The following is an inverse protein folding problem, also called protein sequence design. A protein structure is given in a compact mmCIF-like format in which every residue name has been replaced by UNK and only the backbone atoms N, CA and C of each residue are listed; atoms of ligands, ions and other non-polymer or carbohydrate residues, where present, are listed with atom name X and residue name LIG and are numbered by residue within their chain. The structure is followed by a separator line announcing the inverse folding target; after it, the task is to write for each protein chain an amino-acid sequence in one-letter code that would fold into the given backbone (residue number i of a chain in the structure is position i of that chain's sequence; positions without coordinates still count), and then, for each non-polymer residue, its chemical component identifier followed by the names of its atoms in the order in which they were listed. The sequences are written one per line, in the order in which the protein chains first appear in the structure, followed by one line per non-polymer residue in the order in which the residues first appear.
data_IF_835523725170
#
_entry.id   IF_835523725170
#
_cell.length_a   1.000
_cell.length_b   1.000
_cell.length_c   1.000
_cell.angle_alpha   90.00
_cell.angle_beta   90.00
_cell.angle_gamma   90.00
#
_symmetry.space_group_name_H-M   'P 1'
#
loop_
_entity.id
_entity.type
_entity.pdbx_description
1 polymer ?
#
# COMPACT_ATOMS: atom_id res chain seq x y z
N UNK A 1 -35.53 53.34 -46.33
CA UNK A 1 -36.32 52.85 -45.44
C UNK A 1 -37.17 51.42 -46.27
N UNK A 2 -37.76 51.10 -45.27
CA UNK A 2 -37.83 49.11 -45.18
C UNK A 2 -36.74 48.56 -44.71
N UNK A 3 -36.88 48.11 -43.71
CA UNK A 3 -37.81 46.82 -43.40
C UNK A 3 -38.01 46.21 -42.04
N UNK A 4 -39.09 45.79 -41.33
CA UNK A 4 -38.70 45.06 -39.93
C UNK A 4 -39.53 43.48 -40.52
N UNK A 5 -38.58 43.08 -39.36
CA UNK A 5 -39.78 41.94 -38.96
C UNK A 5 -39.67 41.91 -37.83
N UNK A 6 -40.87 41.65 -36.78
CA UNK A 6 -41.03 40.89 -35.73
C UNK A 6 -40.80 39.46 -35.36
N UNK A 7 -40.48 39.22 -33.99
CA UNK A 7 -40.67 37.96 -33.90
C UNK A 7 -39.74 36.25 -33.81
N UNK A 8 -39.02 35.95 -32.61
CA UNK A 8 -38.83 34.79 -32.18
C UNK A 8 -38.72 34.87 -31.03
N UNK A 9 -39.60 34.28 -29.65
CA UNK A 9 -39.97 33.69 -29.12
C UNK A 9 -38.99 33.22 -28.36
N UNK A 10 -39.72 32.59 -26.88
CA UNK A 10 -39.27 32.20 -25.61
C UNK A 10 -39.31 30.88 -25.85
N UNK A 11 -37.90 30.35 -25.32
CA UNK A 11 -37.77 29.08 -25.10
C UNK A 11 -36.61 28.71 -24.51
N UNK A 12 -35.99 28.16 -23.58
CA UNK A 12 -37.27 27.41 -22.69
C UNK A 12 -36.43 27.50 -20.99
N UNK A 13 -37.29 27.39 -19.82
CA UNK A 13 -37.14 27.43 -18.63
C UNK A 13 -37.62 25.59 -18.26
N UNK A 14 -36.83 25.04 -18.56
CA UNK A 14 -36.90 22.69 -18.57
C UNK A 14 -35.90 22.13 -18.64
N UNK A 15 -35.02 22.38 -17.51
CA UNK A 15 -33.48 21.54 -17.29
C UNK A 15 -33.23 21.87 -15.35
N UNK A 16 -34.29 21.85 -14.34
CA UNK A 16 -34.42 22.34 -13.25
C UNK A 16 -35.06 21.00 -12.35
N UNK A 17 -35.39 19.97 -12.77
CA UNK A 17 -36.19 18.83 -12.41
C UNK A 17 -35.95 17.43 -12.44
N UNK A 18 -35.16 17.35 -13.20
CA UNK A 18 -34.36 15.65 -13.55
C UNK A 18 -32.86 15.21 -12.34
N UNK A 19 -32.66 16.14 -11.53
CA UNK A 19 -31.59 16.05 -10.82
C UNK A 19 -31.80 15.44 -9.20
N UNK A 20 -32.89 15.59 -8.69
CA UNK A 20 -33.76 15.72 -7.75
C UNK A 20 -33.77 14.07 -7.33
N UNK A 21 -34.23 13.30 -8.14
CA UNK A 21 -34.63 12.03 -8.19
C UNK A 21 -33.29 10.85 -7.97
N UNK A 22 -32.77 10.95 -8.46
CA UNK A 22 -30.87 10.17 -8.75
C UNK A 22 -30.47 10.16 -6.73
N UNK A 23 -30.94 11.24 -5.63
CA UNK A 23 -30.50 11.25 -4.70
C UNK A 23 -30.84 10.15 -3.51
N UNK A 24 -31.99 9.65 -4.08
CA UNK A 24 -33.40 9.61 -3.11
C UNK A 24 -33.23 7.81 -3.38
N UNK A 25 -32.06 7.01 -3.55
CA UNK A 25 -32.16 5.61 -3.85
C UNK A 25 -31.46 4.83 -4.08
N UNK A 26 -30.27 5.70 -3.31
CA UNK A 26 -28.83 5.62 -2.66
C UNK A 26 -28.70 4.96 -1.07
N UNK A 27 -29.91 5.35 -0.04
CA UNK A 27 -29.62 5.02 1.29
C UNK A 27 -29.65 4.10 2.01
N UNK A 28 -30.54 2.72 1.58
CA UNK A 28 -30.59 1.94 2.15
C UNK A 28 -29.30 0.81 2.28
N UNK A 29 -28.44 0.74 1.71
CA UNK A 29 -27.03 -0.01 1.62
C UNK A 29 -26.02 -0.08 2.72
N UNK A 30 -26.10 1.05 3.38
CA UNK A 30 -25.29 1.33 4.48
C UNK A 30 -25.44 0.66 5.98
N UNK A 31 -26.68 -0.12 6.30
CA UNK A 31 -27.04 -0.97 7.20
C UNK A 31 -26.88 -2.13 7.07
N UNK A 32 -25.81 -2.68 6.54
CA UNK A 32 -25.31 -4.29 7.09
C UNK A 32 -23.64 -4.08 6.58
N UNK A 33 -23.17 -3.78 7.87
CA UNK A 33 -21.89 -4.61 7.64
C UNK A 33 -21.38 -4.02 9.82
N UNK A 34 -21.88 -4.53 10.96
CA UNK A 34 -21.61 -4.02 11.96
C UNK A 34 -22.00 -5.07 12.82
N UNK A 35 -21.23 -6.40 12.52
CA UNK A 35 -21.25 -7.64 13.56
C UNK A 35 -19.44 -8.33 12.75
N UNK A 36 -18.43 -8.46 13.79
CA UNK A 36 -17.68 -9.20 14.27
C UNK A 36 -16.17 -8.61 13.88
N UNK A 37 -15.66 -8.05 15.07
CA UNK A 37 -14.24 -8.44 15.88
C UNK A 37 -14.32 -7.93 16.66
N UNK A 38 -15.03 -8.85 17.86
CA UNK A 38 -14.71 -8.97 19.63
C UNK A 38 -13.95 -10.15 19.75
N UNK A 39 -12.87 -9.80 19.78
CA UNK A 39 -11.86 -10.60 20.22
C UNK A 39 -10.30 -10.21 19.97
N UNK A 40 -9.11 -10.37 21.11
CA UNK A 40 -8.10 -9.70 21.82
C UNK A 40 -8.09 -8.44 22.38
N UNK A 41 -8.39 -8.76 23.47
CA UNK A 41 -7.79 -7.94 24.69
C UNK A 41 -8.19 -9.07 25.55
N UNK A 42 -6.61 -9.75 25.85
CA UNK A 42 -6.42 -10.26 27.02
C UNK A 42 -4.80 -10.94 26.72
N UNK A 43 -4.11 -10.04 28.01
CA UNK A 43 -3.18 -11.06 27.90
C UNK A 43 -1.82 -9.58 27.63
N UNK A 44 -1.34 -8.82 28.81
CA UNK A 44 -0.22 -8.25 29.10
C UNK A 44 -0.49 -7.71 30.68
N UNK A 45 -0.73 -8.82 31.59
CA UNK A 45 -0.31 -8.58 32.81
C UNK A 45 1.14 -9.44 33.32
N UNK A 46 2.04 -8.73 33.26
CA UNK A 46 2.87 -10.00 34.18
C UNK A 46 4.24 -9.01 35.25
N UNK A 47 3.62 -8.94 36.49
CA UNK A 47 4.78 -8.28 37.37
C UNK A 47 6.29 -8.88 37.83
N UNK A 48 7.35 -8.58 37.26
CA UNK A 48 8.41 -9.18 37.91
C UNK A 48 8.74 -9.16 39.11
N UNK A 49 8.21 -10.02 39.72
CA UNK A 49 9.00 -10.25 41.36
C UNK A 49 9.45 -11.50 41.46
N UNK A 50 10.99 -11.56 41.43
CA UNK A 50 11.41 -12.26 42.29
C UNK A 50 11.13 -13.49 42.79
N UNK A 51 12.09 -14.62 42.73
CA UNK A 51 12.28 -15.32 43.60
C UNK A 51 11.64 -16.66 43.96
N UNK A 52 11.49 -17.75 43.77
CA UNK A 52 12.42 -19.21 44.67
C UNK A 52 12.22 -20.32 43.71
N UNK A 53 13.31 -21.07 44.50
CA UNK A 53 13.65 -22.54 43.66
C UNK A 53 12.34 -23.46 43.66
N UNK A 54 11.79 -24.20 43.01
CA UNK A 54 11.24 -25.43 42.97
C UNK A 54 11.72 -26.15 41.89
N UNK A 55 12.50 -27.16 41.92
CA UNK A 55 12.50 -28.61 41.29
C UNK A 55 11.41 -29.53 41.33
N UNK A 56 10.93 -29.86 40.04
CA UNK A 56 10.18 -30.54 39.73
C UNK A 56 10.00 -31.52 38.50
N UNK A 57 10.60 -32.27 38.28
CA UNK A 57 10.84 -33.55 37.45
C UNK A 57 9.48 -34.05 37.43
N UNK A 58 8.81 -34.47 36.43
CA UNK A 58 7.39 -35.19 36.07
C UNK A 58 7.74 -35.61 34.51
N UNK A 59 7.67 -37.33 34.57
CA UNK A 59 7.99 -37.86 33.36
C UNK A 59 6.27 -37.97 32.47
N UNK A 60 6.06 -37.91 31.49
CA UNK A 60 5.61 -38.59 30.70
C UNK A 60 3.81 -38.82 30.67
N UNK A 61 3.43 -37.95 29.48
CA UNK A 61 2.43 -38.98 28.31
C UNK A 61 2.03 -38.67 27.07
N UNK A 62 2.04 -39.75 26.55
CA UNK A 62 1.11 -40.32 25.53
C UNK A 62 0.77 -39.77 24.58
N UNK A 63 1.02 -39.70 23.43
CA UNK A 63 0.57 -38.94 22.17
C UNK A 63 -0.95 -39.77 21.60
N UNK A 64 -2.02 -39.21 21.12
CA UNK A 64 -3.30 -39.55 20.90
C UNK A 64 -4.26 -38.25 20.36
N UNK A 65 -4.01 -38.28 18.83
CA UNK A 65 -5.14 -37.44 17.99
C UNK A 65 -5.64 -36.20 18.72
N UNK A 66 -5.15 -36.10 17.62
CA UNK A 66 -5.76 -33.98 17.00
C UNK A 66 -4.49 -32.85 16.67
N UNK A 67 -3.28 -33.34 16.62
CA UNK A 67 -2.30 -32.68 15.82
C UNK A 67 -3.24 -32.26 14.69
N UNK A 68 -4.27 -30.74 14.87
CA UNK A 68 -3.80 -30.23 13.63
C UNK A 68 -2.85 -29.55 13.39
N UNK A 69 -2.42 -29.86 12.62
CA UNK A 69 -0.69 -29.20 12.03
C UNK A 69 -0.69 -27.75 11.55
N UNK A 70 -0.40 -26.99 12.88
CA UNK A 70 -0.55 -25.46 11.83
C UNK A 70 -0.43 -25.52 10.82
N UNK A 71 -0.97 -24.88 10.11
CA UNK A 71 -0.93 -24.88 8.29
C UNK A 71 1.23 -24.54 8.49
N UNK A 72 1.99 -25.29 7.87
CA UNK A 72 3.44 -25.03 7.73
C UNK A 72 3.10 -24.37 6.48
N UNK A 73 3.00 -23.16 7.01
CA UNK A 73 3.35 -21.91 5.53
C UNK A 73 4.68 -22.42 5.01
N UNK A 74 4.04 -22.78 3.69
CA UNK A 74 5.23 -23.29 2.96
C UNK A 74 6.69 -22.26 2.63
N UNK A 75 7.98 -22.11 3.09
CA UNK A 75 8.65 -21.09 3.30
C UNK A 75 9.12 -21.10 1.95
N UNK A 76 9.13 -19.94 1.59
CA UNK A 76 9.45 -19.11 0.37
C UNK A 76 11.02 -19.76 0.05
N UNK A 77 10.78 -20.11 -0.83
CA UNK A 77 12.39 -20.18 -0.85
C UNK A 77 13.00 -19.05 -1.65
N UNK A 78 14.42 -19.09 -1.39
CA UNK A 78 15.49 -18.14 -1.86
C UNK A 78 15.67 -17.28 -3.30
N UNK A 79 15.32 -18.59 -4.25
CA UNK A 79 14.77 -18.88 -5.21
C UNK A 79 13.74 -17.90 -5.67
N UNK A 80 12.65 -18.34 -4.69
CA UNK A 80 11.10 -17.62 -5.35
C UNK A 80 11.19 -16.09 -5.11
N UNK A 81 11.92 -15.97 -3.93
CA UNK A 81 12.15 -14.82 -2.93
C UNK A 81 12.95 -13.85 -4.56
N UNK A 82 13.71 -13.98 -4.50
CA UNK A 82 14.48 -13.56 -5.67
C UNK A 82 13.88 -12.96 -6.87
N UNK A 83 12.91 -13.99 -7.22
CA UNK A 83 11.90 -13.42 -8.50
C UNK A 83 11.27 -12.16 -8.34
N UNK A 84 10.46 -12.52 -7.20
CA UNK A 84 9.26 -11.70 -6.60
C UNK A 84 10.01 -10.56 -6.42
N UNK A 85 11.26 -9.81 -6.01
CA UNK A 85 12.42 -9.32 -6.00
C UNK A 85 13.02 -8.42 -7.62
N UNK A 86 12.94 -9.18 -8.20
CA UNK A 86 13.12 -9.07 -9.75
C UNK A 86 11.62 -8.24 -9.95
N UNK A 87 10.63 -9.00 -9.97
CA UNK A 87 9.46 -8.68 -10.57
C UNK A 87 8.72 -6.90 -10.00
N UNK A 88 9.08 -7.32 -8.84
CA UNK A 88 8.98 -5.65 -7.83
C UNK A 88 10.37 -4.68 -8.86
N UNK A 89 11.28 -5.00 -8.88
CA UNK A 89 12.43 -3.97 -9.34
C UNK A 89 12.25 -3.37 -10.87
N UNK A 90 11.55 -4.52 -11.88
CA UNK A 90 11.04 -4.41 -13.27
C UNK A 90 9.47 -3.69 -12.86
N UNK A 91 8.84 -3.77 -12.17
CA UNK A 91 7.86 -3.04 -11.92
C UNK A 91 7.72 -0.98 -11.21
N UNK A 92 8.65 -1.21 -10.90
CA UNK A 92 9.48 0.20 -10.31
C UNK A 92 10.28 1.03 -11.51
N UNK A 93 10.43 -0.02 -12.09
CA UNK A 93 11.73 0.78 -13.40
C UNK A 93 10.57 0.69 -14.84
N UNK A 94 9.45 -0.12 -14.95
CA UNK A 94 8.84 0.58 -15.99
C UNK A 94 7.88 1.44 -15.50
N UNK A 95 7.50 1.98 -13.84
CA UNK A 95 6.82 3.18 -13.32
C UNK A 95 7.36 4.31 -13.85
N UNK A 96 8.99 4.53 -13.34
CA UNK A 96 9.80 5.06 -13.70
C UNK A 96 10.09 5.63 -14.92
N UNK A 97 10.18 4.78 -15.81
CA UNK A 97 9.81 5.03 -17.66
C UNK A 97 8.69 5.29 -18.25
N UNK A 98 7.79 5.43 -17.50
CA UNK A 98 6.42 5.88 -17.55
C UNK A 98 6.11 6.90 -17.04
N UNK A 99 6.76 7.74 -15.86
CA UNK A 99 6.70 8.68 -14.98
C UNK A 99 6.40 9.94 -15.56
N UNK A 100 6.56 10.66 -16.88
CA UNK A 100 6.60 12.07 -17.50
C UNK A 100 5.05 11.91 -18.03
N UNK A 101 4.58 11.24 -18.16
CA UNK A 101 2.95 11.06 -19.05
C UNK A 101 2.20 11.10 -17.46
N UNK A 102 2.66 10.59 -16.64
CA UNK A 102 1.71 10.60 -15.11
C UNK A 102 1.66 11.72 -14.66
N UNK A 103 3.01 12.36 -14.20
CA UNK A 103 3.40 13.64 -13.97
C UNK A 103 2.60 14.96 -14.92
N UNK A 104 2.27 14.88 -16.32
CA UNK A 104 1.82 15.94 -16.92
C UNK A 104 0.53 15.90 -16.58
N UNK A 105 -0.20 14.48 -16.36
CA UNK A 105 -1.65 14.18 -16.11
C UNK A 105 -1.95 14.40 -14.45
N UNK A 106 -0.86 15.07 -13.56
CA UNK A 106 -1.00 15.35 -12.15
C UNK A 106 -1.64 13.73 -11.43
N UNK A 107 -1.06 12.66 -12.16
CA UNK A 107 -2.57 11.58 -11.83
C UNK A 107 -1.32 10.24 -10.18
N UNK A 108 -1.83 11.36 -9.39
CA UNK A 108 -1.08 10.44 -8.26
C UNK A 108 -1.09 8.57 -7.80
N UNK A 109 -3.00 9.08 -8.19
CA UNK A 109 -3.16 7.52 -8.06
C UNK A 109 -2.81 6.46 -9.00
N UNK A 110 -2.25 6.39 -9.95
CA UNK A 110 -1.48 5.40 -11.08
C UNK A 110 0.04 5.50 -10.04
N UNK A 111 0.62 6.41 -9.24
CA UNK A 111 1.89 6.03 -8.66
C UNK A 111 1.48 5.02 -7.60
N UNK A 112 -0.03 6.03 -7.15
CA UNK A 112 -0.49 4.73 -5.84
C UNK A 112 -0.94 3.15 -6.20
N UNK A 113 -1.61 3.12 -6.90
CA UNK A 113 -1.71 1.77 -7.77
C UNK A 113 -0.81 0.63 -7.99
N UNK A 114 0.25 1.64 -8.51
CA UNK A 114 1.89 0.94 -9.03
C UNK A 114 2.40 0.26 -7.48
N UNK A 115 1.98 1.08 -6.47
CA UNK A 115 3.90 0.80 -4.84
C UNK A 115 2.04 -0.38 -4.60
N UNK A 116 0.78 0.09 -4.22
CA UNK A 116 0.08 -0.46 -2.73
C UNK A 116 -0.60 -1.30 -3.34
N UNK A 117 -1.37 -1.26 -4.49
CA UNK A 117 -2.65 -2.28 -5.07
C UNK A 117 -1.70 -3.63 -4.49
N UNK A 118 -2.85 -4.08 -4.08
CA UNK A 118 -3.05 -5.74 -3.42
C UNK A 118 -2.23 -7.07 -4.36
N UNK A 119 -2.20 -6.52 -5.75
CA UNK A 119 -1.54 -7.30 -7.13
C UNK A 119 -0.47 -6.74 -7.41
N UNK A 120 0.05 -5.61 -7.07
CA UNK A 120 1.62 -4.95 -7.42
C UNK A 120 2.33 -5.94 -6.87
N UNK A 121 3.63 -6.15 -8.14
CA UNK A 121 4.84 -6.93 -7.13
C UNK A 121 5.28 -6.08 -5.83
N UNK A 122 5.36 -4.51 -6.11
CA UNK A 122 5.82 -3.64 -4.84
C UNK A 122 5.21 -3.84 -3.98
N UNK A 123 4.19 -3.89 -3.58
CA UNK A 123 2.92 -4.60 -2.12
C UNK A 123 4.01 -5.52 -1.87
N UNK A 124 4.20 -6.64 -2.25
CA UNK A 124 4.47 -8.06 -2.08
C UNK A 124 6.40 -7.91 -1.43
N UNK A 125 6.90 -7.26 -1.44
CA UNK A 125 8.19 -7.03 -1.06
C UNK A 125 8.62 -7.47 0.18
N UNK A 126 7.84 -6.73 1.01
CA UNK A 126 7.97 -6.61 2.65
C UNK A 126 7.59 -7.81 3.05
N UNK A 127 6.46 -8.33 2.75
CA UNK A 127 6.16 -9.91 3.16
C UNK A 127 7.15 -10.57 2.57
N UNK A 128 7.55 -11.00 1.27
CA UNK A 128 8.51 -11.58 0.78
C UNK A 128 9.89 -11.85 1.93
N UNK A 129 10.62 -10.69 1.55
CA UNK A 129 12.08 -10.18 2.41
C UNK A 129 11.85 -10.25 3.59
N UNK A 130 10.63 -10.51 4.40
CA UNK A 130 10.54 -10.82 6.01
C UNK A 130 10.68 -12.42 6.32
N UNK A 131 10.38 -13.31 5.28
CA UNK A 131 10.70 -14.61 4.91
C UNK A 131 11.30 -15.32 4.83
N UNK A 132 12.41 -14.42 3.65
CA UNK A 132 13.84 -15.15 3.61
C UNK A 132 14.64 -14.27 4.15
N UNK A 133 14.86 -12.82 4.75
CA UNK A 133 16.12 -11.93 5.44
C UNK A 133 16.62 -12.82 6.40
N UNK A 134 16.40 -14.14 7.34
CA UNK A 134 17.37 -15.03 7.74
C UNK A 134 18.36 -15.56 6.79
N UNK A 135 17.96 -15.93 5.92
CA UNK A 135 18.40 -17.00 4.68
C UNK A 135 19.88 -16.02 4.01
N UNK A 136 19.64 -14.91 3.86
CA UNK A 136 20.09 -13.83 3.35
C UNK A 136 21.71 -14.41 3.37
N UNK A 137 22.49 -14.15 2.82
CA UNK A 137 24.16 -13.97 2.09
C UNK A 137 24.78 -13.11 3.59
N UNK A 138 24.30 -11.83 3.54
CA UNK A 138 24.31 -10.79 4.19
C UNK A 138 22.58 -11.14 4.96
N UNK A 139 22.28 -10.94 6.05
CA UNK A 139 20.82 -10.88 6.91
C UNK A 139 20.81 -9.04 7.47
N UNK A 140 22.02 -8.38 8.11
CA UNK A 140 21.87 -7.50 8.30
C UNK A 140 21.70 -6.56 6.75
N UNK A 141 22.49 -6.69 5.98
CA UNK A 141 22.26 -5.76 5.05
C UNK A 141 21.33 -5.69 4.03
N UNK A 142 20.38 -7.26 4.01
CA UNK A 142 19.07 -7.16 3.69
C UNK A 142 18.14 -7.18 4.46
N UNK A 143 18.08 -6.87 6.11
CA UNK A 143 17.15 -6.12 6.72
C UNK A 143 17.46 -4.61 6.56
N UNK A 144 18.33 -3.69 6.70
CA UNK A 144 18.70 -2.67 6.41
C UNK A 144 17.79 -1.89 5.06
N UNK A 145 18.09 -2.72 4.47
CA UNK A 145 17.90 -2.68 2.78
C UNK A 145 16.31 -2.56 2.50
N UNK A 146 16.01 -3.47 3.20
CA UNK A 146 13.96 -3.82 3.60
C UNK A 146 13.26 -2.94 4.04
N UNK A 147 14.02 -2.42 5.11
CA UNK A 147 13.69 -1.47 5.93
C UNK A 147 13.48 0.06 5.18
N UNK A 148 14.62 0.36 5.22
CA UNK A 148 14.89 1.86 3.87
C UNK A 148 13.61 1.55 3.02
N UNK A 149 13.51 0.10 2.16
CA UNK A 149 12.65 0.32 1.47
C UNK A 149 11.44 0.44 1.44
N UNK A 150 10.72 -0.12 2.95
CA UNK A 150 9.35 0.20 3.02
C UNK A 150 9.33 1.81 3.05
N UNK A 151 10.36 1.97 4.10
CA UNK A 151 9.72 3.75 3.98
C UNK A 151 9.76 4.42 3.31
N UNK A 152 10.81 4.08 2.05
CA UNK A 152 10.97 4.67 0.64
C UNK A 152 9.53 4.77 0.28
N UNK A 153 9.08 3.58 0.08
CA UNK A 153 7.69 3.19 -0.88
C UNK A 153 6.50 3.93 -0.24
N UNK A 154 6.35 3.94 1.67
CA UNK A 154 5.61 4.85 2.00
C UNK A 154 5.70 6.44 1.58
N UNK A 155 6.61 6.50 1.51
CA UNK A 155 7.15 8.10 1.30
C UNK A 155 6.46 8.39 -0.17
N UNK A 156 7.21 7.43 -0.51
CA UNK A 156 6.41 7.50 -2.26
C UNK A 156 4.52 7.79 -2.63
N UNK A 157 4.16 7.27 -1.47
CA UNK A 157 2.64 6.59 -1.38
C UNK A 157 2.18 7.84 -0.68
N UNK A 158 2.69 8.17 0.02
CA UNK A 158 2.08 9.66 1.05
C UNK A 158 2.31 11.18 -0.29
N UNK A 159 4.00 11.45 -0.43
CA UNK A 159 3.62 12.38 -1.25
C UNK A 159 3.12 12.36 -2.58
N UNK A 160 2.61 11.54 -3.53
CA UNK A 160 1.90 10.98 -4.17
C UNK A 160 -0.14 11.11 -4.30
N UNK A 161 -0.29 10.34 -2.83
CA UNK A 161 -1.45 11.06 -2.05
C UNK A 161 -1.64 12.62 -2.36
N UNK A 162 -0.63 13.18 -1.92
CA UNK A 162 -0.59 14.98 -1.63
C UNK A 162 -0.44 15.79 -2.86
N UNK A 163 -0.03 14.72 -4.25
CA UNK A 163 -0.24 15.50 -5.10
C UNK A 163 -1.83 16.02 -5.43
N UNK A 164 -2.49 15.05 -5.31
CA UNK A 164 -3.89 15.28 -5.26
C UNK A 164 -5.11 15.89 -4.69
N UNK A 165 -4.17 16.69 -3.66
CA UNK A 165 -4.52 18.14 -2.74
C UNK A 165 -3.63 19.26 -3.11
N UNK A 166 -2.84 18.95 -3.78
CA UNK A 166 -1.94 20.39 -4.21
C UNK A 166 -2.65 21.61 -4.28
N UNK A 167 -2.50 22.75 -4.00
CA UNK A 167 -2.92 23.57 -4.24
C UNK A 167 -3.71 24.44 -3.07
N UNK A 168 -2.93 24.32 -1.78
CA UNK A 168 -3.36 24.67 -0.51
C UNK A 168 -1.99 25.64 -0.21
N UNK A 169 -1.88 26.90 0.66
CA UNK A 169 -0.76 27.88 0.71
C UNK A 169 -0.30 28.12 -0.05
N UNK A 170 1.44 28.03 -0.32
CA UNK A 170 2.22 28.67 -1.43
C UNK A 170 1.84 27.88 -3.04
N UNK A 171 1.37 27.86 -3.73
CA UNK A 171 0.92 27.24 -5.05
C UNK A 171 2.31 26.82 -5.61
N UNK A 172 3.50 27.68 -5.50
CA UNK A 172 4.73 27.33 -6.23
C UNK A 172 5.74 26.44 -5.42
N UNK A 173 5.38 26.30 -4.06
CA UNK A 173 5.66 24.96 -3.39
C UNK A 173 4.93 23.87 -3.47
N UNK A 174 3.71 23.95 -3.07
CA UNK A 174 2.73 23.36 -2.82
C UNK A 174 1.99 22.93 -4.07
N UNK A 175 2.87 22.57 -5.18
CA UNK A 175 1.92 22.07 -6.54
C UNK A 175 1.92 20.71 -6.80
N UNK A 176 1.31 20.05 -7.34
CA UNK A 176 1.16 18.49 -8.00
C UNK A 176 2.32 17.98 -8.26
N UNK A 177 3.02 18.31 -9.50
CA UNK A 177 4.43 18.31 -10.27
C UNK A 177 5.25 18.25 -9.18
N UNK A 178 5.27 18.70 -8.42
CA UNK A 178 6.39 18.69 -7.03
C UNK A 178 6.36 17.85 -6.02
N UNK A 179 5.25 17.40 -6.25
CA UNK A 179 4.94 16.27 -4.76
C UNK A 179 5.26 14.63 -5.80
N UNK A 180 4.83 15.02 -7.42
CA UNK A 180 5.45 13.53 -8.14
C UNK A 180 6.50 13.91 -8.61
N UNK A 181 7.76 14.85 -8.52
CA UNK A 181 8.87 14.88 -8.54
C UNK A 181 9.95 14.22 -6.83
N UNK A 182 8.92 14.77 -5.84
CA UNK A 182 9.61 13.81 -4.97
C UNK A 182 9.10 12.69 -4.67
N UNK A 183 7.94 12.25 -5.09
CA UNK A 183 7.72 10.72 -5.16
C UNK A 183 8.70 9.93 -6.25
N UNK A 184 8.75 10.74 -7.11
CA UNK A 184 9.57 9.85 -8.46
C UNK A 184 11.01 9.63 -7.97
N UNK A 185 11.97 10.56 -6.56
CA UNK A 185 12.94 10.23 -6.16
C UNK A 185 12.77 9.34 -4.85
N UNK A 186 11.96 9.13 -3.96
CA UNK A 186 11.76 8.13 -3.19
C UNK A 186 11.51 6.44 -3.84
N UNK A 187 10.69 6.60 -5.33
CA UNK A 187 10.82 5.27 -6.03
C UNK A 187 11.66 4.77 -6.28
N UNK A 188 12.74 6.08 -6.83
CA UNK A 188 14.35 5.83 -7.05
C UNK A 188 15.23 5.22 -6.16
N UNK A 189 14.70 5.55 -4.76
CA UNK A 189 15.46 4.80 -3.76
C UNK A 189 15.29 3.62 -3.38
N UNK A 190 14.05 3.32 -3.35
CA UNK A 190 13.37 1.97 -3.83
C UNK A 190 13.83 1.10 -4.57
N UNK A 191 14.27 1.45 -5.89
CA UNK A 191 14.95 0.54 -6.81
C UNK A 191 16.22 0.20 -6.09
N UNK A 192 17.33 1.04 -6.00
CA UNK A 192 18.02 1.20 -5.13
C UNK A 192 18.01 -0.21 -3.86
N UNK A 193 17.17 0.16 -2.96
CA UNK A 193 17.55 -0.58 -2.24
C UNK A 193 16.74 -2.02 -2.33
N UNK A 194 16.22 -2.31 -3.26
CA UNK A 194 15.40 -4.15 -4.16
C UNK A 194 16.66 -4.23 -4.31
N UNK A 195 17.85 -3.75 -5.34
CA UNK A 195 19.33 -4.15 -5.71
C UNK A 195 20.15 -4.28 -4.70
N UNK A 196 20.58 -3.83 -3.14
CA UNK A 196 20.97 -4.47 -2.47
C UNK A 196 20.42 -5.69 -1.93
N UNK A 197 19.27 -5.59 -1.86
CA UNK A 197 18.27 -6.85 -1.40
C UNK A 197 18.96 -8.00 -2.01
N UNK A 198 18.75 -7.96 -3.37
CA UNK A 198 19.08 -9.04 -4.25
C UNK A 198 20.42 -9.19 -4.25
N UNK A 199 21.68 -8.65 -3.87
CA UNK A 199 22.83 -8.44 -4.05
C UNK A 199 23.11 -9.07 -2.29
N UNK A 200 22.59 -8.77 -1.51
CA UNK A 200 22.30 -9.70 -0.30
C UNK A 200 21.69 -11.31 0.05
N UNK A 201 21.34 -11.53 -1.30
CA UNK A 201 20.50 -12.89 -1.17
C UNK A 201 21.66 -13.72 -2.37
N UNK A 202 22.59 -13.25 -2.87
CA UNK A 202 23.51 -13.80 -3.89
C UNK A 202 24.49 -14.83 -2.91
#
# INVERSE_FOLDING_TARGET
MAVRPERAVRAGRAVSRFRAWTLLMLLPLLMLCTEANAAWLSVSQQPSALGRRSVAMALTATFAGGTAAAPVRAAVSVEEARQKLQDAQKALDDLLANYEPIKKNKSGDLVRNALKATTSPVAQVQKTGEAVASAASDPGAFQDALEEFVASVDNADGLAYSSGYANSGDWKVNNAANYLEQARAQIKTAVKDISTMLDALA
#
